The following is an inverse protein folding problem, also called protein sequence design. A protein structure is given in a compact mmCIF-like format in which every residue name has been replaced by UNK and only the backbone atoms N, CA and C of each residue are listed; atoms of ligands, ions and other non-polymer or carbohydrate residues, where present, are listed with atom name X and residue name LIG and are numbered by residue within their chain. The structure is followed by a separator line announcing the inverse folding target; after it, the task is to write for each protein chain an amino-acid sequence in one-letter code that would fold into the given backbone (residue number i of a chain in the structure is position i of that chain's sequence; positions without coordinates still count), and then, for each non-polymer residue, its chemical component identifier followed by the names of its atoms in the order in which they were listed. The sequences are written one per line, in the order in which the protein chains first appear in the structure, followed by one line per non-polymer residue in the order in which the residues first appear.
data_IF_767701344925
#
_entry.id   IF_767701344925
#
_cell.length_a   1.000
_cell.length_b   1.000
_cell.length_c   1.000
_cell.angle_alpha   90.00
_cell.angle_beta   90.00
_cell.angle_gamma   90.00
#
_symmetry.space_group_name_H-M   'P 1'
#
loop_
_entity.id
_entity.type
_entity.pdbx_description
1 polymer ?
#
# COMPACT_ATOMS: atom_id res chain seq x y z
N UNK A 1 -8.52 -24.72 11.54
CA UNK A 1 -9.09 -23.64 10.33
C UNK A 1 -8.82 -22.42 10.80
N UNK A 2 -9.27 -21.68 11.59
CA UNK A 2 -9.11 -20.28 11.94
C UNK A 2 -7.31 -19.28 11.59
N UNK A 3 -6.78 -20.25 11.90
CA UNK A 3 -5.15 -19.92 12.27
C UNK A 3 -4.50 -19.49 10.92
N UNK A 4 -5.16 -20.39 9.68
CA UNK A 4 -4.59 -19.39 8.57
C UNK A 4 -5.38 -18.53 8.03
N UNK A 5 -6.74 -18.37 8.33
CA UNK A 5 -7.27 -16.95 8.00
C UNK A 5 -6.68 -15.87 8.63
N UNK A 6 -5.89 -16.02 10.12
CA UNK A 6 -5.72 -15.20 11.21
C UNK A 6 -4.17 -14.52 10.52
N UNK A 7 -3.56 -15.67 9.80
CA UNK A 7 -2.23 -15.31 8.94
C UNK A 7 -2.36 -14.58 7.86
N UNK A 8 -3.13 -14.25 7.11
CA UNK A 8 -3.39 -14.25 5.97
C UNK A 8 -4.24 -12.51 6.60
N UNK A 9 -4.71 -12.41 7.63
CA UNK A 9 -5.38 -11.30 7.98
C UNK A 9 -4.31 -10.23 8.63
N UNK A 10 -3.35 -11.35 9.32
CA UNK A 10 -2.39 -9.85 9.34
C UNK A 10 -1.32 -9.83 8.38
N UNK A 11 -0.97 -11.00 7.71
CA UNK A 11 -0.37 -9.98 6.63
C UNK A 11 -0.96 -9.08 5.37
N UNK A 12 -2.13 -9.01 5.57
CA UNK A 12 -2.83 -8.06 4.62
C UNK A 12 -3.14 -6.43 5.33
N UNK A 13 -2.51 -6.57 6.94
CA UNK A 13 -2.87 -5.21 7.86
C UNK A 13 -1.65 -4.09 7.71
N UNK A 14 -0.68 -4.45 7.08
CA UNK A 14 0.44 -3.73 6.68
C UNK A 14 0.56 -2.83 5.54
N UNK A 15 -0.13 -3.43 4.50
CA UNK A 15 0.03 -3.00 3.06
C UNK A 15 -1.58 -1.96 3.04
N UNK A 16 -2.58 -2.00 3.92
CA UNK A 16 -3.53 -1.65 3.99
C UNK A 16 -3.41 -0.40 4.90
N UNK A 17 -2.52 -0.19 5.82
CA UNK A 17 -2.00 0.53 6.53
C UNK A 17 -1.32 1.94 5.91
N UNK A 18 -0.68 1.11 4.54
CA UNK A 18 -0.20 2.30 3.80
C UNK A 18 -0.96 3.12 2.47
N UNK A 19 -1.91 2.41 2.46
CA UNK A 19 -3.23 2.92 1.67
C UNK A 19 -3.19 4.39 1.57
N UNK A 20 -3.68 4.68 3.41
CA UNK A 20 -4.29 6.12 3.70
C UNK A 20 -2.69 7.57 3.11
N UNK A 21 -1.51 6.72 3.55
CA UNK A 21 -0.73 8.07 3.08
C UNK A 21 -0.32 7.90 1.68
N UNK A 22 -0.76 7.11 0.77
CA UNK A 22 -0.70 6.87 -0.75
C UNK A 22 -1.54 8.11 -1.59
N UNK A 23 -3.06 7.66 -0.64
CA UNK A 23 -4.21 8.92 -1.35
C UNK A 23 -4.09 10.06 -0.89
N UNK A 24 -3.13 10.43 0.77
CA UNK A 24 -3.25 11.55 0.71
C UNK A 24 -1.76 12.08 -0.26
N UNK A 25 -0.91 11.32 -0.33
CA UNK A 25 0.46 12.02 -1.26
C UNK A 25 -0.33 12.01 -2.62
N UNK A 26 -1.16 11.41 -3.17
CA UNK A 26 -1.90 11.34 -4.41
C UNK A 26 -2.89 13.18 -4.44
N UNK A 27 -3.44 13.15 -3.33
CA UNK A 27 -4.44 14.52 -3.46
C UNK A 27 -3.12 15.77 -3.07
N UNK A 28 -2.56 15.64 -2.29
CA UNK A 28 -1.11 16.70 -2.29
C UNK A 28 -0.81 17.40 -3.30
N UNK A 29 -0.03 16.21 -4.20
CA UNK A 29 0.43 16.44 -5.32
C UNK A 29 -0.37 16.59 -6.85
N UNK A 30 -1.73 17.02 -6.42
CA UNK A 30 -2.47 17.23 -7.28
C UNK A 30 -2.28 18.82 -7.84
N UNK A 31 -2.63 19.04 -9.30
CA UNK A 31 -2.49 20.50 -9.70
C UNK A 31 -3.91 21.49 -8.88
N UNK A 32 -4.48 20.78 -7.65
CA UNK A 32 -5.24 21.55 -7.45
C UNK A 32 -4.95 21.86 -5.91
N UNK A 33 -3.83 21.42 -5.55
CA UNK A 33 -3.66 21.78 -4.26
C UNK A 33 -2.01 22.14 -3.81
N UNK A 34 -0.89 21.67 -4.98
CA UNK A 34 0.33 21.77 -4.25
C UNK A 34 1.35 21.59 -5.83
N UNK A 35 0.31 21.52 -7.02
CA UNK A 35 0.94 21.06 -8.38
C UNK A 35 2.57 19.97 -8.08
N UNK A 36 2.99 19.51 -7.55
CA UNK A 36 4.14 18.89 -7.74
C UNK A 36 3.53 17.60 -8.23
N UNK A 37 4.15 17.33 -9.78
CA UNK A 37 3.74 16.00 -10.43
C UNK A 37 4.72 14.63 -9.83
N UNK A 38 5.65 14.74 -9.04
CA UNK A 38 6.38 13.61 -8.44
C UNK A 38 5.68 13.08 -7.61
N UNK A 39 4.86 14.03 -6.44
CA UNK A 39 4.46 13.63 -5.36
C UNK A 39 3.04 12.74 -5.75
N UNK A 40 2.61 13.12 -6.79
CA UNK A 40 1.50 12.45 -7.26
C UNK A 40 1.41 11.50 -8.12
N UNK A 41 2.66 10.97 -8.82
CA UNK A 41 3.00 9.77 -9.37
C UNK A 41 3.63 8.86 -8.07
N UNK A 42 4.28 9.30 -7.27
CA UNK A 42 4.67 8.57 -6.45
C UNK A 42 3.76 7.69 -5.54
N UNK A 43 2.10 8.47 -5.18
CA UNK A 43 0.98 8.34 -4.74
C UNK A 43 0.63 7.03 -5.44
N UNK A 44 0.35 7.46 -6.56
CA UNK A 44 -0.75 6.38 -7.97
C UNK A 44 0.25 5.22 -8.15
N UNK A 45 1.78 5.33 -7.86
CA UNK A 45 2.72 4.26 -8.16
C UNK A 45 2.40 2.95 -7.09
N UNK A 46 1.86 3.35 -5.29
CA UNK A 46 1.20 2.79 -4.62
C UNK A 46 0.15 1.86 -4.73
N UNK A 47 -0.70 2.63 -5.41
CA UNK A 47 -2.11 2.28 -5.90
C UNK A 47 -1.55 0.73 -7.53
N UNK A 48 -0.52 1.05 -7.94
CA UNK A 48 -0.34 0.62 -9.51
C UNK A 48 0.50 -0.86 -9.38
N UNK A 49 1.30 -0.65 -8.29
CA UNK A 49 2.20 -1.86 -7.27
C UNK A 49 1.18 -2.88 -6.60
N UNK A 50 0.25 -2.41 -5.96
CA UNK A 50 -0.27 -2.89 -4.74
C UNK A 50 -0.12 -4.46 -4.69
N UNK A 51 -0.51 -4.78 -5.99
CA UNK A 51 -0.44 -6.49 -6.13
C UNK A 51 1.03 -6.72 -5.45
N UNK A 52 2.02 -6.16 -5.97
CA UNK A 52 3.18 -6.46 -5.75
C UNK A 52 3.88 -6.53 -4.17
N UNK A 53 3.42 -4.91 -3.27
CA UNK A 53 2.99 -4.63 -1.99
C UNK A 53 2.51 -6.10 -1.64
N UNK A 54 1.45 -6.79 -1.78
CA UNK A 54 0.83 -7.68 -1.45
C UNK A 54 1.87 -9.32 -1.36
N UNK A 55 2.12 -9.18 -2.47
CA UNK A 55 3.53 -10.15 -2.70
C UNK A 55 4.55 -11.00 -1.85
N UNK A 56 5.32 -9.12 -1.59
CA UNK A 56 6.05 -9.39 -1.03
C UNK A 56 5.80 -9.20 0.54
N UNK A 57 5.13 -8.94 1.22
CA UNK A 57 4.79 -8.49 2.66
C UNK A 57 4.16 -10.33 3.02
N UNK A 58 3.24 -10.72 1.74
CA UNK A 58 2.69 -12.10 2.27
C UNK A 58 4.39 -13.06 2.39
N UNK A 59 5.01 -12.82 1.42
CA UNK A 59 6.92 -14.03 1.50
C UNK A 59 6.92 -13.65 2.79
N UNK A 60 7.69 -12.62 3.52
CA UNK A 60 8.00 -12.06 4.54
C UNK A 60 7.23 -12.89 5.94
N UNK A 61 6.01 -13.11 5.84
CA UNK A 61 5.30 -13.82 6.99
C UNK A 61 4.92 -15.60 7.29
N UNK A 62 5.49 -15.69 6.02
CA UNK A 62 5.69 -17.06 5.01
C UNK A 62 6.98 -18.19 6.31
N UNK A 63 8.32 -16.77 6.01
CA UNK A 63 9.27 -17.57 6.42
C UNK A 63 9.44 -17.23 8.17
N UNK A 64 8.49 -16.27 8.96
CA UNK A 64 8.88 -16.25 10.62
C UNK A 64 7.90 -16.98 10.57
#
# INVERSE_FOLDING_TARGET
MLGGLQKIGKALMLPIAVLPAAGLLNRLGADDVFDVPFIHSGGAALFTFLSLLFAIWYFDWIIT
#
